data_IF_659738169349
#
_entry.id   IF_659738169349
#
_cell.length_a   1.000
_cell.length_b   1.000
_cell.length_c   1.000
_cell.angle_alpha   90.00
_cell.angle_beta   90.00
_cell.angle_gamma   90.00
#
_symmetry.space_group_name_H-M   'P 1'
#
loop_
_entity.id
_entity.type
_entity.pdbx_description
1 polymer ?
#
# COMPACT_ATOMS: atom_id res chain seq x y z
N UNK A 1 15.78 -4.75 -19.71
CA UNK A 1 14.42 -5.20 -18.43
C UNK A 1 13.81 -3.70 -18.48
N UNK A 2 12.36 -3.82 -19.28
CA UNK A 2 11.88 -2.60 -19.61
C UNK A 2 10.63 -2.07 -18.46
N UNK A 3 10.32 -0.47 -19.03
CA UNK A 3 9.12 0.34 -17.92
C UNK A 3 7.78 -0.74 -17.93
N UNK A 4 7.81 -2.30 -18.00
CA UNK A 4 6.66 -2.86 -18.10
C UNK A 4 6.58 -3.84 -16.48
N UNK A 5 7.65 -3.83 -16.28
CA UNK A 5 8.00 -4.56 -14.99
C UNK A 5 7.30 -3.55 -13.70
N UNK A 6 8.00 -2.42 -13.69
CA UNK A 6 7.92 -1.36 -12.67
C UNK A 6 6.21 -1.00 -12.73
N UNK A 7 5.69 -0.84 -13.58
CA UNK A 7 4.01 -0.69 -13.70
C UNK A 7 3.28 -1.77 -13.27
N UNK A 8 4.06 -3.06 -13.17
CA UNK A 8 3.43 -4.40 -12.59
C UNK A 8 3.55 -4.13 -11.59
N UNK A 9 4.73 -4.18 -10.89
CA UNK A 9 5.01 -3.94 -9.72
C UNK A 9 4.29 -2.46 -9.21
N UNK A 10 3.90 -1.46 -9.17
CA UNK A 10 2.96 -0.52 -8.60
C UNK A 10 1.79 -0.75 -8.94
N UNK A 11 1.34 -1.60 -9.72
CA UNK A 11 -0.22 -2.52 -9.39
C UNK A 11 -0.09 -2.86 -8.67
N UNK A 12 0.44 -4.14 -7.99
CA UNK A 12 0.54 -5.05 -7.22
C UNK A 12 0.87 -4.67 -6.00
N UNK A 13 1.19 -3.48 -5.91
CA UNK A 13 1.53 -2.76 -4.79
C UNK A 13 -0.01 -2.20 -4.05
N UNK A 14 -0.14 -1.24 -5.46
CA UNK A 14 -1.61 -0.43 -5.14
C UNK A 14 -2.87 -1.66 -4.81
N UNK A 15 -3.09 -2.71 -5.57
CA UNK A 15 -4.26 -3.68 -4.82
C UNK A 15 -3.52 -3.96 -3.02
N UNK A 16 -2.29 -4.40 -2.40
CA UNK A 16 -2.21 -4.44 -1.66
C UNK A 16 -2.45 -3.25 -0.41
N UNK A 17 -2.05 -2.04 -0.93
CA UNK A 17 -2.82 -1.06 -0.26
C UNK A 17 -4.10 -0.80 -0.11
N UNK A 18 -5.19 -0.77 -1.02
CA UNK A 18 -5.94 -1.32 -1.06
C UNK A 18 -6.59 -2.18 0.07
N UNK A 19 -6.33 -3.51 -0.26
CA UNK A 19 -6.45 -4.14 0.77
C UNK A 19 -6.16 -4.19 2.06
N UNK A 20 -5.87 -3.28 2.55
CA UNK A 20 -4.92 -2.85 3.72
C UNK A 20 -6.16 -1.70 4.40
N UNK A 21 -6.08 -0.80 3.36
CA UNK A 21 -7.12 0.57 3.71
C UNK A 21 -8.23 0.26 4.17
N UNK A 22 -8.83 -1.59 3.49
CA UNK A 22 -10.37 -2.14 3.73
C UNK A 22 -10.09 -2.49 5.23
N UNK A 23 -8.77 -3.85 5.24
CA UNK A 23 -8.96 -4.02 6.61
C UNK A 23 -8.96 -2.79 7.52
N UNK A 24 -8.62 -1.56 7.30
CA UNK A 24 -8.31 -0.60 8.90
C UNK A 24 -9.84 0.12 8.85
N UNK A 25 -10.09 0.14 7.69
CA UNK A 25 -11.53 0.63 7.74
C UNK A 25 -12.83 -0.67 8.62
N UNK A 26 -12.63 -1.99 8.04
CA UNK A 26 -13.39 -2.78 8.64
C UNK A 26 -13.37 -2.86 10.20
N UNK A 27 -11.84 -2.77 10.51
CA UNK A 27 -11.57 -2.87 11.87
C UNK A 27 -11.95 -1.73 12.75
N UNK A 28 -12.08 -0.17 12.49
CA UNK A 28 -12.51 0.99 12.98
C UNK A 28 -14.28 0.85 12.80
N UNK A 29 -15.00 -0.02 11.99
CA UNK A 29 -16.25 -0.18 12.04
C UNK A 29 -16.84 -1.40 13.01
N UNK A 30 -15.38 -2.12 14.06
CA UNK A 30 -15.87 -2.68 15.51
C UNK A 30 -16.47 -1.53 16.31
N UNK A 31 -16.63 -2.36 17.24
CA UNK A 31 -17.08 -1.81 19.05
C UNK A 31 -15.76 -1.41 19.66
N UNK A 32 -15.05 -2.45 18.96
CA UNK A 32 -13.81 -2.34 19.81
C UNK A 32 -12.64 -2.39 18.77
N UNK A 33 -12.19 -1.63 18.29
CA UNK A 33 -11.03 -1.32 17.21
C UNK A 33 -9.44 -2.31 18.35
N UNK A 34 -8.81 -2.78 17.76
CA UNK A 34 -7.42 -3.25 17.96
C UNK A 34 -6.82 -1.85 16.88
N UNK A 35 -6.28 -1.15 17.67
CA UNK A 35 -5.13 -0.05 17.38
C UNK A 35 -3.61 -0.44 17.04
N UNK A 36 -3.39 -1.74 17.78
CA UNK A 36 -2.35 -2.04 17.10
C UNK A 36 -2.16 -2.73 15.59
N UNK A 37 -3.26 -3.52 15.28
CA UNK A 37 -3.50 -4.17 14.43
C UNK A 37 -3.55 -2.55 12.85
N UNK A 38 -4.49 -2.06 13.22
CA UNK A 38 -4.57 -0.76 12.58
C UNK A 38 -3.11 0.06 12.29
N UNK A 39 -2.18 0.21 13.59
CA UNK A 39 -1.00 1.04 13.49
C UNK A 39 -0.09 -0.25 12.88
N UNK A 40 -0.11 -1.58 12.69
CA UNK A 40 0.47 -2.64 12.05
C UNK A 40 0.09 -2.54 10.17
N UNK A 41 -0.65 -2.31 9.59
CA UNK A 41 -1.25 -2.16 8.28
C UNK A 41 -1.20 -0.89 8.12
N UNK A 42 -0.92 0.44 8.89
CA UNK A 42 -0.40 1.50 8.47
C UNK A 42 0.77 1.95 8.18
N UNK A 43 2.11 1.00 8.83
CA UNK A 43 2.97 1.07 8.64
C UNK A 43 3.38 0.07 7.11
N UNK A 44 2.43 -1.25 6.46
CA UNK A 44 2.93 -1.99 5.76
C UNK A 44 2.65 -0.94 4.74
N UNK A 45 1.13 0.06 4.56
CA UNK A 45 0.69 0.79 3.42
C UNK A 45 1.89 1.79 3.04
N UNK A 46 2.67 2.61 4.65
CA UNK A 46 3.41 3.22 3.98
C UNK A 46 4.59 2.84 3.49
N UNK A 47 4.91 1.41 3.45
CA UNK A 47 6.33 0.85 3.14
C UNK A 47 6.14 0.54 1.65
N UNK A 48 4.73 0.63 1.12
CA UNK A 48 4.43 0.44 -0.11
C UNK A 48 4.22 1.01 -0.54
N UNK A 49 3.92 2.33 -0.21
CA UNK A 49 3.84 3.93 -1.19
C UNK A 49 5.17 4.47 -1.26
N UNK A 50 6.27 3.96 -0.22
CA UNK A 50 7.54 4.07 -0.87
C UNK A 50 7.86 2.99 -2.11
N UNK A 51 7.43 2.32 -1.96
CA UNK A 51 8.06 1.04 -3.26
C UNK A 51 7.39 1.78 -4.28
N UNK A 52 6.33 1.75 -4.51
CA UNK A 52 5.31 2.92 -5.46
C UNK A 52 5.81 4.55 -6.32
N UNK A 53 6.79 4.99 -5.06
CA UNK A 53 7.12 6.26 -5.51
C UNK A 53 8.76 5.86 -5.76
N UNK A 54 9.18 5.05 -5.19
CA UNK A 54 10.51 4.58 -5.84
C UNK A 54 10.47 4.06 -7.29
N UNK A 55 9.12 3.15 -7.79
CA UNK A 55 8.98 2.67 -8.62
C UNK A 55 9.16 3.72 -10.00
N UNK A 56 7.70 4.32 -9.92
CA UNK A 56 7.64 5.78 -10.22
C UNK A 56 8.74 6.81 -10.84
N UNK A 57 9.58 6.79 -10.12
CA UNK A 57 10.86 7.73 -10.19
C UNK A 57 11.54 6.86 -10.89
N UNK A 58 11.69 5.33 -11.37
CA UNK A 58 12.32 5.07 -12.16
C UNK A 58 11.34 4.78 -13.46
N UNK A 59 10.13 4.72 -13.79
CA UNK A 59 9.65 4.90 -14.82
C UNK A 59 9.89 6.35 -15.16
N UNK A 60 10.33 7.56 -14.84
CA UNK A 60 10.32 8.68 -15.15
C UNK A 60 9.22 9.56 -14.91
N UNK A 61 7.97 9.10 -13.75
CA UNK A 61 7.16 9.95 -13.28
C UNK A 61 6.99 10.22 -12.80
N UNK A 62 7.07 11.72 -12.31
CA UNK A 62 7.29 12.53 -11.36
C UNK A 62 6.10 13.71 -11.13
#
# INVERSE_FOLDING_TARGET
>A
MGKSHFKKAISSLESRIAEHKEKIRLELEKDFPDPGLINHWEKEIIAFEQGIKQALKRLGKN
#
